data_IF_364916687876
#
_entry.id   IF_364916687876
#
_cell.length_a   1.000
_cell.length_b   1.000
_cell.length_c   1.000
_cell.angle_alpha   90.00
_cell.angle_beta   90.00
_cell.angle_gamma   90.00
#
_symmetry.space_group_name_H-M   'P 1'
#
loop_
_entity.id
_entity.type
_entity.pdbx_description
1 polymer ?
#
# COMPACT_ATOMS: atom_id res chain seq x y z
N UNK A 1 3.20 16.04 -26.90
CA UNK A 1 2.37 14.77 -26.46
C UNK A 1 3.27 13.95 -25.03
N UNK A 2 3.88 13.68 -24.66
CA UNK A 2 4.90 13.12 -23.33
C UNK A 2 4.53 13.79 -22.08
N UNK A 3 4.61 15.17 -22.31
CA UNK A 3 5.13 15.89 -20.93
C UNK A 3 3.62 16.11 -20.15
N UNK A 4 2.67 15.67 -20.88
CA UNK A 4 1.57 16.15 -20.03
C UNK A 4 0.92 14.45 -19.93
N UNK A 5 1.36 13.98 -20.48
CA UNK A 5 1.26 11.93 -19.64
C UNK A 5 1.77 11.86 -18.32
N UNK A 6 3.53 12.22 -18.48
CA UNK A 6 4.35 12.20 -17.51
C UNK A 6 3.07 13.40 -16.20
N UNK A 7 3.19 13.96 -16.20
CA UNK A 7 2.40 14.92 -15.10
C UNK A 7 0.89 14.36 -14.61
N UNK A 8 0.38 13.90 -15.44
CA UNK A 8 -0.46 12.55 -15.30
C UNK A 8 0.14 11.52 -13.98
N UNK A 9 0.79 10.67 -15.05
CA UNK A 9 1.76 9.44 -14.21
C UNK A 9 1.94 9.96 -13.04
N UNK A 10 2.91 11.17 -13.02
CA UNK A 10 3.32 11.60 -11.15
C UNK A 10 2.38 11.92 -10.38
N UNK A 11 1.34 12.47 -10.53
CA UNK A 11 0.42 12.96 -9.38
C UNK A 11 -0.74 11.60 -9.29
N UNK A 12 -0.82 10.74 -10.63
CA UNK A 12 -1.20 9.45 -9.75
C UNK A 12 -0.12 8.75 -8.71
N UNK A 13 1.32 8.60 -9.19
CA UNK A 13 2.40 8.23 -8.01
C UNK A 13 2.04 8.97 -6.48
N UNK A 14 1.64 9.94 -6.63
CA UNK A 14 1.78 11.18 -5.35
C UNK A 14 0.22 10.99 -4.55
N UNK A 15 -0.41 10.06 -5.57
CA UNK A 15 -2.07 9.94 -4.36
C UNK A 15 -1.60 8.54 -3.96
N UNK A 16 -1.02 7.51 -4.78
CA UNK A 16 -0.46 6.42 -4.37
C UNK A 16 0.34 6.44 -2.71
N UNK A 17 1.28 7.40 -2.98
CA UNK A 17 2.43 7.70 -1.70
C UNK A 17 1.51 8.47 -0.50
N UNK A 18 0.47 9.59 -0.80
CA UNK A 18 -0.24 9.84 0.36
C UNK A 18 -1.48 8.35 0.86
N UNK A 19 -2.04 7.64 -0.08
CA UNK A 19 -2.89 7.08 0.44
C UNK A 19 -1.89 5.79 1.43
N UNK A 20 -0.84 5.36 0.99
CA UNK A 20 0.46 4.09 1.75
C UNK A 20 0.58 5.17 3.24
N UNK A 21 1.08 6.55 3.42
CA UNK A 21 1.38 6.96 4.21
C UNK A 21 -0.24 7.08 5.56
N UNK A 22 -1.05 7.60 4.71
CA UNK A 22 -2.24 6.87 5.84
C UNK A 22 -2.89 5.99 6.41
N UNK A 23 -1.87 5.15 5.68
CA UNK A 23 -2.77 3.09 6.11
C UNK A 23 -1.62 3.07 7.04
N UNK A 24 -0.64 3.60 6.72
CA UNK A 24 1.19 3.83 7.66
C UNK A 24 0.14 4.24 9.26
N UNK A 25 -0.31 5.21 8.97
CA UNK A 25 -0.38 5.75 10.11
C UNK A 25 -1.81 5.42 10.83
N UNK A 26 -2.59 5.33 10.05
CA UNK A 26 -3.69 4.53 11.10
C UNK A 26 -2.79 2.65 11.66
N UNK A 27 -2.12 2.42 10.83
CA UNK A 27 -1.72 0.79 11.69
C UNK A 27 -0.83 1.10 12.81
N UNK A 28 -0.27 2.65 12.81
CA UNK A 28 0.46 3.21 14.23
C UNK A 28 -0.15 3.30 15.31
N UNK A 29 -1.71 3.43 15.13
CA UNK A 29 -2.26 4.46 15.86
C UNK A 29 -2.86 3.28 16.89
N UNK A 30 -2.59 2.46 18.13
CA UNK A 30 -3.31 1.90 18.72
C UNK A 30 -4.86 2.00 19.09
N UNK A 31 -5.93 3.07 18.44
CA UNK A 31 -6.81 2.99 19.15
C UNK A 31 -7.74 2.98 17.89
N UNK A 32 -7.61 2.67 16.34
CA UNK A 32 -7.92 2.57 15.17
C UNK A 32 -8.16 1.12 14.82
N UNK A 33 -7.27 0.43 15.83
CA UNK A 33 -7.21 -1.33 15.31
C UNK A 33 -8.24 -2.20 15.15
N UNK A 34 -9.64 -1.79 14.81
CA UNK A 34 -10.82 -2.48 14.96
C UNK A 34 -10.46 -3.90 13.27
N UNK A 35 -10.22 -4.48 13.47
CA UNK A 35 -10.55 -5.69 12.63
C UNK A 35 -11.05 -5.61 11.10
N UNK A 36 -12.10 -5.08 11.06
CA UNK A 36 -12.85 -4.51 10.01
C UNK A 36 -12.22 -3.62 9.24
N UNK A 37 -11.69 -2.87 9.89
CA UNK A 37 -11.07 -1.35 9.27
C UNK A 37 -9.66 -1.85 8.84
N UNK A 38 -8.83 -2.49 9.36
CA UNK A 38 -7.68 -3.67 9.43
C UNK A 38 -7.81 -4.12 7.72
N UNK A 39 -8.95 -4.82 7.81
CA UNK A 39 -9.59 -5.76 6.43
C UNK A 39 -9.40 -5.15 5.40
N UNK A 40 -10.50 -3.98 5.36
CA UNK A 40 -10.15 -3.16 4.54
C UNK A 40 -9.48 -1.87 3.81
N UNK A 41 -8.49 -2.37 5.09
CA UNK A 41 -7.25 -1.63 4.70
C UNK A 41 -6.31 -2.61 4.10
N UNK A 42 -6.31 -3.63 4.12
CA UNK A 42 -5.59 -4.75 2.97
C UNK A 42 -6.07 -4.75 1.77
N UNK A 43 -7.27 -4.57 1.20
CA UNK A 43 -8.20 -4.57 -0.08
C UNK A 43 -7.57 -3.46 -1.02
N UNK A 44 -7.41 -2.74 0.17
CA UNK A 44 -6.91 -1.08 -0.14
C UNK A 44 -5.42 -1.04 -0.94
N UNK A 45 -4.72 -2.06 -0.41
CA UNK A 45 -3.25 -1.84 -0.38
C UNK A 45 -2.74 -3.12 -1.82
N UNK A 46 -4.10 -3.71 -2.09
CA UNK A 46 -4.00 -4.73 -3.47
C UNK A 46 -4.67 -3.96 -4.26
N UNK A 47 -5.28 -3.00 -4.37
CA UNK A 47 -5.56 -1.71 -5.16
C UNK A 47 -4.58 -0.72 -5.33
N UNK A 48 -4.15 -0.66 -4.11
CA UNK A 48 -2.35 0.31 -4.88
C UNK A 48 -1.11 -0.58 -5.01
N UNK A 49 -0.97 -1.59 -5.06
CA UNK A 49 0.17 -2.50 -5.73
C UNK A 49 -0.44 -2.54 -7.01
N UNK A 50 -1.63 -2.80 -7.53
CA UNK A 50 -2.13 -3.10 -9.18
C UNK A 50 -1.74 -1.83 -9.81
N UNK A 51 -2.06 -0.66 -8.69
CA UNK A 51 -2.01 0.65 -9.51
C UNK A 51 -0.61 1.11 -9.38
N UNK A 52 0.72 0.56 -8.88
CA UNK A 52 1.84 1.07 -8.99
C UNK A 52 2.16 -0.09 -10.37
N UNK A 53 1.76 -1.19 -10.04
CA UNK A 53 2.16 -2.03 -11.43
C UNK A 53 1.69 -1.00 -13.17
N UNK A 54 0.43 -0.63 -12.88
CA UNK A 54 -0.08 0.18 -14.19
C UNK A 54 0.97 1.42 -13.98
N UNK A 55 1.05 2.15 -13.38
CA UNK A 55 2.01 3.39 -13.29
C UNK A 55 2.80 3.16 -13.90
N UNK A 56 4.20 1.95 -13.47
CA UNK A 56 5.69 1.53 -13.79
C UNK A 56 5.56 1.32 -15.55
N UNK A 57 3.93 0.44 -15.82
CA UNK A 57 4.14 0.17 -17.25
C UNK A 57 3.89 1.70 -18.20
N UNK A 58 2.88 2.10 -17.72
CA UNK A 58 2.69 3.41 -18.10
C UNK A 58 3.74 4.57 -18.64
N UNK A 59 4.62 4.55 -17.83
CA UNK A 59 5.86 4.95 -17.30
C UNK A 59 6.75 4.54 -18.36
N UNK A 60 6.95 3.50 -19.04
CA UNK A 60 7.89 2.55 -19.78
C UNK A 60 7.46 2.60 -21.10
N UNK A 61 6.20 2.94 -21.49
CA UNK A 61 6.02 3.48 -22.52
C UNK A 61 6.14 4.84 -23.14
N UNK A 62 5.80 6.01 -21.83
CA UNK A 62 6.50 7.03 -21.99
C UNK A 62 7.56 8.08 -22.25
N UNK A 63 8.73 7.20 -21.36
CA UNK A 63 9.57 7.75 -21.30
C UNK A 63 10.94 6.96 -22.04
N UNK A 64 11.43 8.25 -22.92
CA UNK A 64 12.06 7.63 -24.04
C UNK A 64 13.80 7.58 -24.03
N UNK A 65 14.05 7.73 -22.46
CA UNK A 65 15.39 7.82 -21.97
C UNK A 65 15.11 6.87 -20.90
N UNK A 66 16.27 5.94 -20.75
CA UNK A 66 16.13 4.71 -20.01
C UNK A 66 16.83 5.74 -18.53
N UNK A 67 17.55 6.28 -18.85
CA UNK A 67 18.63 6.89 -18.02
C UNK A 67 17.14 7.67 -16.93
N UNK A 68 16.03 8.15 -16.99
CA UNK A 68 14.98 8.87 -16.57
C UNK A 68 14.34 8.07 -16.01
N UNK A 69 14.17 6.09 -16.01
CA UNK A 69 13.13 5.01 -15.87
C UNK A 69 14.26 4.53 -14.35
N UNK A 70 15.05 4.76 -14.30
CA UNK A 70 16.04 4.08 -13.22
C UNK A 70 15.60 4.75 -11.73
N UNK A 71 15.30 5.93 -11.76
CA UNK A 71 15.03 6.75 -10.57
C UNK A 71 13.67 6.50 -10.20
N UNK A 72 12.46 6.43 -11.21
CA UNK A 72 11.40 6.30 -11.00
C UNK A 72 11.33 4.55 -10.40
N UNK A 73 11.76 3.62 -11.05
CA UNK A 73 11.93 2.49 -11.00
C UNK A 73 12.04 1.82 -9.29
N UNK A 74 12.92 2.82 -8.78
CA UNK A 74 13.97 2.66 -7.48
C UNK A 74 12.77 2.99 -6.64
N UNK A 75 11.55 3.95 -6.99
CA UNK A 75 10.83 4.97 -6.15
C UNK A 75 9.63 3.95 -6.28
N UNK A 76 9.11 3.10 -7.64
CA UNK A 76 8.04 1.80 -7.32
C UNK A 76 8.15 1.11 -6.45
N UNK A 77 9.54 0.20 -6.22
CA UNK A 77 10.14 -0.61 -5.49
C UNK A 77 9.63 -0.59 -4.40
N UNK A 78 10.21 0.58 -4.05
CA UNK A 78 10.19 1.18 -2.72
C UNK A 78 9.01 1.43 -2.22
N UNK A 79 8.16 1.48 -3.01
CA UNK A 79 6.33 1.86 -2.49
C UNK A 79 6.12 0.56 -2.64
N UNK A 80 6.01 -0.46 -3.65
CA UNK A 80 6.26 -2.33 -3.08
C UNK A 80 6.46 -2.63 -1.96
N UNK A 81 7.77 -2.30 -1.72
CA UNK A 81 7.87 -2.63 -0.52
C UNK A 81 7.73 -2.43 0.66
N UNK A 82 7.17 -0.69 0.62
CA UNK A 82 6.13 -0.49 1.75
C UNK A 82 4.23 -1.11 1.50
N UNK A 83 4.15 -1.46 0.63
CA UNK A 83 2.94 -2.00 0.54
C UNK A 83 2.93 -3.31 0.92
N UNK A 84 3.96 -4.31 1.18
CA UNK A 84 3.81 -5.63 1.46
C UNK A 84 4.71 -5.71 3.28
N UNK A 85 5.33 -4.88 3.18
CA UNK A 85 5.53 -4.43 4.74
C UNK A 85 4.52 -4.17 5.56
N UNK A 86 3.57 -3.41 5.03
CA UNK A 86 2.34 -2.62 6.27
C UNK A 86 1.25 -4.17 6.32
N UNK A 87 1.12 -4.69 4.46
CA UNK A 87 -0.05 -6.16 4.51
C UNK A 87 0.50 -7.19 5.94
N UNK A 88 2.18 -7.52 6.12
CA UNK A 88 2.76 -8.05 6.65
C UNK A 88 1.65 -7.88 8.39
N UNK A 89 2.32 -6.60 8.71
CA UNK A 89 1.75 -5.92 9.53
C UNK A 89 0.26 -6.08 9.96
N UNK A 90 -0.52 -5.57 9.33
CA UNK A 90 -2.09 -5.98 9.43
C UNK A 90 -2.04 -7.35 9.24
N UNK A 91 -1.97 -8.42 8.70
CA UNK A 91 -2.07 -9.78 9.36
C UNK A 91 -1.62 -10.31 10.39
N UNK A 92 -0.51 -9.78 11.00
CA UNK A 92 -0.03 -9.70 12.61
C UNK A 92 -0.71 -8.66 13.31
N UNK A 93 -1.59 -8.26 13.32
CA UNK A 93 -2.64 -7.69 14.18
C UNK A 93 -3.73 -8.01 14.08
N UNK A 94 -4.19 -8.47 13.04
CA UNK A 94 -5.27 -9.29 12.93
C UNK A 94 -5.07 -10.85 13.54
N UNK A 95 -4.38 -11.74 13.16
CA UNK A 95 -4.22 -12.98 14.16
C UNK A 95 -3.87 -12.59 15.24
N UNK A 96 -3.71 -11.48 15.79
CA UNK A 96 -3.13 -11.48 17.13
C UNK A 96 -4.94 -10.82 18.23
N UNK A 97 -5.59 -10.33 17.05
CA UNK A 97 -7.02 -9.98 18.01
C UNK A 97 -7.81 -11.48 17.74
N UNK A 98 -8.01 -12.28 16.47
CA UNK A 98 -7.94 -13.56 16.43
C UNK A 98 -8.10 -14.27 17.64
N UNK A 99 -6.54 -14.81 18.06
CA UNK A 99 -6.47 -15.23 19.26
C UNK A 99 -6.95 -14.49 20.71
N UNK A 100 -7.20 -13.14 20.94
CA UNK A 100 -7.12 -12.69 22.39
C UNK A 100 -9.07 -13.40 22.00
N UNK A 101 -9.61 -13.18 20.49
CA UNK A 101 -11.32 -13.42 20.93
C UNK A 101 -11.47 -15.02 21.34
N UNK A 102 -10.88 -15.98 20.95
CA UNK A 102 -10.90 -17.55 20.95
C UNK A 102 -10.31 -18.15 22.77
N UNK A 103 -9.32 -17.17 23.33
CA UNK A 103 -9.73 -16.99 24.63
C UNK A 103 -10.32 -16.60 25.49
N UNK A 104 -11.10 -15.58 25.16
CA UNK A 104 -12.34 -14.89 25.80
C UNK A 104 -13.60 -16.05 25.46
N UNK A 105 -13.34 -16.54 24.68
CA UNK A 105 -14.62 -17.61 24.24
C UNK A 105 -14.44 -19.08 25.14
N UNK A 106 -13.09 -19.64 25.22
CA UNK A 106 -12.88 -20.50 25.86
C UNK A 106 -13.25 -20.50 27.50
N UNK A 107 -12.79 -19.55 27.93
CA UNK A 107 -13.01 -18.85 29.62
C UNK A 107 -14.47 -18.95 29.91
N UNK A 108 -15.44 -18.65 29.17
CA UNK A 108 -16.80 -18.72 29.38
C UNK A 108 -17.88 -19.78 28.62
N UNK A 109 -17.29 -20.78 28.83
CA UNK A 109 -17.11 -22.42 29.00
C UNK A 109 -17.22 -23.02 30.77
#
# INVERSE_FOLDING_TARGET
MSKEILVVLNRKRGSVKAQLTRIKDFINNPDEKVKIKLESKMDTLKSLRIKLSDIRNEYYEVVVNENDLEPLELEILDKEDDCEDIQVRIKNIISKIDLKNNDVTSLRK
#
